data_IF_358220113169
#
_entry.id   IF_358220113169
#
_cell.length_a   1.000
_cell.length_b   1.000
_cell.length_c   1.000
_cell.angle_alpha   90.00
_cell.angle_beta   90.00
_cell.angle_gamma   90.00
#
_symmetry.space_group_name_H-M   'P 1'
#
loop_
_entity.id
_entity.type
_entity.pdbx_description
1 polymer ?
#
# COMPACT_ATOMS: atom_id res chain seq x y z
N UNK A 1 13.95 5.02 11.10
CA UNK A 1 14.51 4.23 11.71
C UNK A 1 15.35 2.81 11.59
N UNK A 2 16.46 2.75 12.15
CA UNK A 2 17.13 1.63 11.60
C UNK A 2 17.08 0.35 12.16
N UNK A 3 17.65 -0.58 11.11
CA UNK A 3 17.49 -1.98 12.00
C UNK A 3 17.38 -2.18 12.84
N UNK A 4 18.31 -1.76 14.01
CA UNK A 4 18.91 -2.17 15.39
C UNK A 4 17.29 -1.49 16.28
N UNK A 5 16.86 0.07 15.60
CA UNK A 5 15.36 0.51 16.25
C UNK A 5 14.37 -0.52 15.86
N UNK A 6 13.86 -1.06 14.46
CA UNK A 6 13.16 -1.80 14.36
C UNK A 6 12.51 -3.46 14.99
N UNK A 7 14.23 -3.91 14.92
CA UNK A 7 14.59 -5.35 15.72
C UNK A 7 14.11 -4.89 17.45
N UNK A 8 14.28 -4.06 17.93
CA UNK A 8 14.13 -3.40 19.42
C UNK A 8 12.23 -2.89 19.46
N UNK A 9 11.70 -2.66 18.55
CA UNK A 9 10.31 -2.41 18.63
C UNK A 9 9.44 -4.01 18.32
N UNK A 10 9.91 -4.92 17.47
CA UNK A 10 9.70 -6.12 17.05
C UNK A 10 10.42 -7.29 18.57
N UNK A 11 10.90 -6.86 19.30
CA UNK A 11 11.14 -7.92 20.32
C UNK A 11 12.13 -8.33 19.87
N UNK A 12 13.36 -8.58 18.59
CA UNK A 12 13.87 -9.14 18.40
C UNK A 12 15.61 -8.97 17.95
N UNK A 13 16.74 -9.26 18.05
CA UNK A 13 17.75 -8.74 18.13
C UNK A 13 18.11 -8.01 16.89
N UNK A 14 19.02 -7.58 16.54
CA UNK A 14 19.23 -6.93 15.08
C UNK A 14 19.95 -7.72 13.97
N UNK A 15 20.85 -8.93 15.23
CA UNK A 15 21.21 -9.77 13.98
C UNK A 15 20.17 -10.86 13.66
N UNK A 16 19.13 -10.93 14.45
CA UNK A 16 17.64 -11.98 13.80
C UNK A 16 16.72 -11.28 12.84
N UNK A 17 17.06 -9.74 13.01
CA UNK A 17 16.02 -8.95 11.67
C UNK A 17 16.92 -9.02 10.18
N UNK A 18 18.00 -8.87 10.69
CA UNK A 18 18.94 -8.89 9.38
C UNK A 18 18.79 -10.52 8.39
N UNK A 19 18.65 -10.98 9.54
CA UNK A 19 18.52 -12.80 8.31
C UNK A 19 17.05 -12.52 8.27
N UNK A 20 16.52 -12.23 8.35
CA UNK A 20 14.79 -11.91 7.81
C UNK A 20 14.93 -11.34 7.02
N UNK A 21 15.98 -10.00 6.80
CA UNK A 21 16.16 -8.80 5.57
C UNK A 21 16.66 -9.64 4.00
N UNK A 22 18.30 -10.36 4.97
CA UNK A 22 18.73 -11.35 4.20
C UNK A 22 18.19 -12.48 3.67
N UNK A 23 16.92 -12.48 3.89
CA UNK A 23 16.28 -14.22 3.83
C UNK A 23 16.55 -15.45 3.89
N UNK A 24 17.69 -15.30 4.85
CA UNK A 24 18.00 -16.27 5.12
C UNK A 24 17.36 -17.30 6.62
N UNK A 25 16.53 -16.42 7.31
CA UNK A 25 15.62 -17.29 7.74
C UNK A 25 14.66 -16.65 7.23
N UNK A 26 12.77 -17.70 6.98
CA UNK A 26 11.94 -17.36 6.84
C UNK A 26 11.06 -16.80 7.96
N UNK A 27 10.62 -15.45 7.37
CA UNK A 27 9.46 -14.81 8.48
C UNK A 27 8.21 -15.65 8.61
N UNK A 28 7.32 -15.97 9.89
CA UNK A 28 5.94 -16.00 9.79
C UNK A 28 5.33 -15.32 9.54
N UNK A 29 3.79 -15.52 8.99
CA UNK A 29 2.83 -15.01 8.97
C UNK A 29 2.15 -13.43 10.08
N UNK A 30 2.52 -14.56 11.49
CA UNK A 30 2.44 -13.15 12.58
C UNK A 30 3.85 -12.10 12.65
N UNK A 31 4.68 -12.57 12.19
CA UNK A 31 6.09 -11.42 12.27
C UNK A 31 5.52 -10.65 11.11
N UNK A 32 5.37 -11.03 9.91
CA UNK A 32 5.41 -10.40 8.94
C UNK A 32 3.94 -9.20 8.91
N UNK A 33 2.96 -9.96 9.94
CA UNK A 33 1.60 -8.73 10.56
C UNK A 33 2.51 -7.48 11.54
N UNK A 34 2.93 -7.77 12.58
CA UNK A 34 3.86 -7.33 13.45
C UNK A 34 4.76 -6.17 12.17
N UNK A 35 5.70 -6.60 11.35
CA UNK A 35 6.39 -5.65 10.80
C UNK A 35 5.44 -4.58 9.89
N UNK A 36 4.49 -5.29 9.51
CA UNK A 36 3.97 -3.98 8.82
C UNK A 36 2.70 -2.73 10.07
N UNK A 37 2.40 -3.78 11.00
CA UNK A 37 2.15 -2.94 12.28
C UNK A 37 2.94 -1.48 12.53
N UNK A 38 4.46 -2.28 13.06
CA UNK A 38 5.19 -1.18 13.30
C UNK A 38 5.77 0.28 12.26
N UNK A 39 5.88 -0.44 11.20
CA UNK A 39 6.27 0.28 10.36
C UNK A 39 5.13 1.35 9.04
N UNK A 40 3.44 0.79 10.17
CA UNK A 40 2.63 1.55 10.10
C UNK A 40 1.70 1.50 8.90
N UNK A 41 2.47 0.55 7.35
CA UNK A 41 1.91 0.16 6.50
C UNK A 41 0.78 -0.94 6.28
N UNK A 42 -0.03 -0.67 5.03
CA UNK A 42 -0.87 -2.13 5.24
C UNK A 42 0.03 -3.08 4.61
N UNK A 43 -0.43 -4.67 5.75
CA UNK A 43 0.50 -5.62 5.28
C UNK A 43 0.94 -6.12 4.09
N UNK A 44 -0.67 -5.61 2.98
CA UNK A 44 -0.69 -6.01 1.32
C UNK A 44 0.78 -5.48 0.85
N UNK A 45 1.25 -4.12 1.20
CA UNK A 45 2.69 -3.34 0.24
C UNK A 45 3.95 -4.29 0.70
N UNK A 46 3.60 -5.11 1.75
CA UNK A 46 5.08 -5.40 2.42
C UNK A 46 5.02 -7.41 0.71
N UNK A 47 3.91 -7.23 0.26
CA UNK A 47 3.73 -8.40 -1.16
C UNK A 47 3.67 -7.80 -2.43
N UNK A 48 4.05 -6.68 -2.79
CA UNK A 48 4.46 -6.19 -4.18
C UNK A 48 5.79 -6.63 -4.57
N UNK A 49 5.68 -7.65 -5.31
CA UNK A 49 6.12 -8.51 -5.95
C UNK A 49 7.24 -7.21 -6.95
N UNK A 50 8.59 -8.05 -6.71
CA UNK A 50 9.52 -6.78 -7.91
C UNK A 50 8.99 -7.19 -9.19
N UNK A 51 8.11 -8.31 -9.74
CA UNK A 51 8.06 -8.69 -10.98
C UNK A 51 6.63 -8.20 -11.42
N UNK A 52 6.14 -7.88 -10.18
CA UNK A 52 4.64 -6.76 -10.15
C UNK A 52 5.29 -5.51 -10.78
N UNK A 53 6.33 -5.00 -10.09
CA UNK A 53 6.93 -3.62 -10.91
C UNK A 53 7.37 -3.38 -12.17
N UNK A 54 7.78 -4.73 -12.92
CA UNK A 54 7.77 -4.95 -14.44
C UNK A 54 6.41 -5.04 -14.75
N UNK A 55 4.91 -5.73 -14.49
CA UNK A 55 4.14 -5.78 -15.25
C UNK A 55 2.67 -4.75 -14.88
N UNK A 56 3.21 -3.62 -14.26
CA UNK A 56 2.45 -2.73 -14.53
C UNK A 56 3.01 -1.72 -15.61
N UNK A 57 2.49 -2.08 -16.64
CA UNK A 57 2.76 -1.03 -18.01
C UNK A 57 2.38 0.19 -16.92
N UNK A 58 2.82 1.17 -16.63
CA UNK A 58 2.52 2.39 -15.57
C UNK A 58 1.74 2.97 -16.64
N UNK A 59 0.00 2.58 -15.77
CA UNK A 59 -1.12 2.90 -16.04
C UNK A 59 -1.81 4.54 -16.44
N UNK A 60 -1.53 4.73 -17.80
CA UNK A 60 -1.49 6.02 -17.57
C UNK A 60 -2.43 7.16 -17.54
N UNK A 61 -3.45 5.93 -17.25
CA UNK A 61 -4.61 6.12 -16.37
C UNK A 61 -4.51 6.25 -14.94
N UNK A 62 -3.57 5.81 -14.02
CA UNK A 62 -2.99 5.77 -12.48
C UNK A 62 -3.14 7.11 -12.14
N UNK A 63 -2.33 7.98 -12.73
CA UNK A 63 -2.32 9.50 -12.13
C UNK A 63 -3.87 9.79 -12.35
N UNK A 64 -4.48 9.85 -13.42
CA UNK A 64 -5.56 10.48 -13.48
C UNK A 64 -7.14 9.47 -12.68
N UNK A 65 -6.84 8.30 -12.22
CA UNK A 65 -7.29 8.05 -11.52
C UNK A 65 -7.68 8.01 -9.63
N UNK A 66 -6.27 8.36 -9.41
CA UNK A 66 -5.72 8.92 -7.93
C UNK A 66 -5.73 10.19 -7.76
N UNK A 67 -5.88 11.32 -8.98
CA UNK A 67 -6.72 12.74 -8.98
C UNK A 67 -7.81 12.59 -9.03
N UNK A 68 -8.81 11.74 -10.10
CA UNK A 68 -10.23 11.75 -9.41
C UNK A 68 -10.54 11.27 -8.01
N UNK A 69 -10.07 10.34 -7.64
CA UNK A 69 -10.41 10.05 -6.34
C UNK A 69 -9.93 11.38 -4.75
N UNK A 70 -8.91 12.01 -4.86
CA UNK A 70 -8.61 13.29 -4.12
C UNK A 70 -10.03 13.91 -4.18
N UNK A 71 -10.59 13.91 -5.12
CA UNK A 71 -11.44 15.14 -5.34
C UNK A 71 -12.64 14.37 -5.33
N UNK A 72 -12.81 13.08 -4.63
CA UNK A 72 -14.40 12.07 -4.31
C UNK A 72 -13.86 12.21 -2.73
N UNK A 73 -13.17 12.28 -2.48
CA UNK A 73 -12.70 11.99 -1.31
C UNK A 73 -13.14 13.58 -0.10
N UNK A 74 -12.97 14.38 -1.09
CA UNK A 74 -12.81 16.24 -0.48
C UNK A 74 -14.26 16.21 -0.36
N UNK A 75 -15.15 15.72 -0.89
CA UNK A 75 -16.57 15.81 -1.19
C UNK A 75 -17.56 14.81 -0.14
N UNK A 76 -17.65 15.63 0.89
CA UNK A 76 -18.76 15.07 2.35
C UNK A 76 -20.21 15.04 1.81
N UNK A 77 -20.78 15.68 0.68
CA UNK A 77 -22.04 15.70 -0.05
C UNK A 77 -22.43 14.77 -0.74
N UNK A 78 -23.31 13.78 0.01
CA UNK A 78 -23.86 12.53 -0.61
C UNK A 78 -24.72 12.77 -1.98
N UNK A 79 -25.73 14.26 -2.49
CA UNK A 79 -26.08 14.63 -3.51
C UNK A 79 -25.28 15.18 -4.01
N UNK A 80 -23.75 15.70 -4.30
CA UNK A 80 -23.30 16.28 -4.42
C UNK A 80 -22.37 14.97 -5.72
N UNK A 81 -21.72 13.76 -4.87
CA UNK A 81 -21.57 12.70 -5.06
C UNK A 81 -21.95 12.07 -5.98
N UNK A 82 -23.49 11.70 -5.75
CA UNK A 82 -24.43 11.61 -6.84
C UNK A 82 -24.64 12.24 -7.95
N UNK A 83 -24.20 13.29 -8.03
CA UNK A 83 -24.29 14.14 -9.55
C UNK A 83 -22.50 13.88 -9.83
N UNK A 84 -22.09 13.88 -9.24
CA UNK A 84 -20.49 13.50 -10.16
C UNK A 84 -20.39 12.07 -10.56
N UNK A 85 -20.98 11.05 -9.68
CA UNK A 85 -21.21 9.97 -10.66
C UNK A 85 -21.83 9.55 -11.42
N UNK A 86 -23.20 10.54 -11.91
CA UNK A 86 -24.19 10.51 -12.98
C UNK A 86 -23.21 11.12 -14.54
N UNK A 87 -22.66 12.30 -14.11
CA UNK A 87 -21.35 12.51 -14.76
C UNK A 87 -20.38 11.86 -15.14
N UNK A 88 -19.53 10.85 -14.93
CA UNK A 88 -19.33 10.07 -14.97
C UNK A 88 -19.29 8.92 -15.50
N UNK A 89 -20.52 8.37 -15.03
CA UNK A 89 -21.51 7.54 -16.37
C UNK A 89 -21.65 7.72 -17.51
N UNK A 90 -21.98 9.31 -17.70
CA UNK A 90 -22.25 9.92 -19.13
C UNK A 90 -20.99 9.93 -20.09
N UNK A 91 -20.36 9.95 -19.05
CA UNK A 91 -18.46 10.49 -19.76
C UNK A 91 -18.17 9.09 -20.02
N UNK A 92 -18.24 8.21 -19.93
CA UNK A 92 -17.75 6.77 -20.08
C UNK A 92 -18.32 6.05 -20.85
N UNK A 93 -19.27 6.26 -21.23
CA UNK A 93 -20.54 5.84 -22.47
C UNK A 93 -20.27 6.17 -23.84
N UNK A 94 -19.16 6.90 -24.32
CA UNK A 94 -18.70 7.43 -25.57
C UNK A 94 -17.45 6.68 -25.11
#
# INVERSE_FOLDING_TARGET
MTLAELGNELGISHQQLQKYETGTNRLSAGMLSNVADVLRVPIASLFEDENQAQNKTADPSAKARAECHSWIDRTGSTERLGMMAKVLKVMSAD
#
